data_IF_881044789441
#
_entry.id   IF_881044789441
#
_cell.length_a   1.000
_cell.length_b   1.000
_cell.length_c   1.000
_cell.angle_alpha   90.00
_cell.angle_beta   90.00
_cell.angle_gamma   90.00
#
_symmetry.space_group_name_H-M   'P 1'
#
loop_
_entity.id
_entity.type
_entity.pdbx_description
1 polymer ?
#
# COMPACT_ATOMS: atom_id res chain seq x y z
N UNK A 1 72.60 15.16 -17.57
CA UNK A 1 73.12 14.37 -16.48
C UNK A 1 72.53 15.21 -15.24
N UNK A 2 71.93 14.98 -13.98
CA UNK A 2 71.47 15.33 -12.92
C UNK A 2 70.37 15.74 -13.01
N UNK A 3 68.97 14.73 -12.29
CA UNK A 3 68.00 15.32 -11.13
C UNK A 3 67.46 16.56 -10.66
N UNK A 4 66.68 17.07 -10.59
CA UNK A 4 65.75 17.88 -9.79
C UNK A 4 64.29 18.35 -9.72
N UNK A 5 63.31 17.34 -8.73
CA UNK A 5 62.50 17.80 -8.49
C UNK A 5 61.26 18.33 -8.77
N UNK A 6 60.61 17.42 -8.75
CA UNK A 6 58.78 17.60 -8.80
C UNK A 6 57.84 17.27 -7.88
N UNK A 7 57.89 17.69 -6.71
CA UNK A 7 56.71 16.55 -5.48
C UNK A 7 55.62 16.14 -5.61
N UNK A 8 55.00 15.46 -5.71
CA UNK A 8 54.20 14.46 -5.40
C UNK A 8 53.02 15.14 -4.62
N UNK A 9 51.73 16.09 -5.31
CA UNK A 9 50.27 16.14 -4.39
C UNK A 9 49.09 16.31 -4.68
N UNK A 10 48.97 14.94 -5.16
CA UNK A 10 47.64 14.50 -5.27
C UNK A 10 46.45 14.07 -4.25
N UNK A 11 46.05 15.01 -3.53
CA UNK A 11 44.96 14.44 -2.58
C UNK A 11 43.60 13.89 -3.21
N UNK A 12 43.98 12.55 -2.84
CA UNK A 12 42.76 11.47 -2.73
C UNK A 12 42.19 11.90 -1.55
N UNK A 13 40.69 12.40 -2.13
CA UNK A 13 39.59 12.42 -0.91
C UNK A 13 39.21 11.08 -0.97
N UNK A 14 39.90 10.14 -0.20
CA UNK A 14 39.10 9.06 0.33
C UNK A 14 37.79 9.79 0.88
N UNK A 15 36.24 9.14 0.19
CA UNK A 15 35.05 9.37 0.62
C UNK A 15 35.42 7.81 1.46
N UNK A 16 35.28 7.90 2.43
CA UNK A 16 35.22 6.66 3.36
C UNK A 16 33.93 6.19 3.61
N UNK A 17 33.68 5.31 2.63
CA UNK A 17 32.80 4.06 2.87
C UNK A 17 33.27 3.56 4.15
N UNK A 18 33.19 3.38 5.53
CA UNK A 18 33.35 2.59 6.27
C UNK A 18 32.47 1.04 6.06
N UNK A 19 33.20 0.29 5.26
CA UNK A 19 32.59 -0.82 5.41
C UNK A 19 33.16 -1.37 6.62
N UNK A 20 32.28 -1.06 7.84
CA UNK A 20 32.82 -2.14 8.96
C UNK A 20 32.48 -3.68 8.65
N UNK A 21 33.18 -4.50 8.34
CA UNK A 21 33.23 -5.78 8.29
C UNK A 21 33.63 -6.00 9.77
N UNK A 22 32.72 -6.79 10.78
CA UNK A 22 32.95 -7.00 12.05
C UNK A 22 33.88 -7.84 12.31
N UNK A 23 35.30 -7.27 12.76
CA UNK A 23 36.40 -8.00 13.29
C UNK A 23 36.17 -9.53 13.52
N UNK A 24 37.40 -10.29 13.05
CA UNK A 24 37.37 -11.83 12.87
C UNK A 24 36.84 -12.02 14.89
N UNK A 25 36.52 -11.30 15.71
CA UNK A 25 36.07 -11.72 17.41
C UNK A 25 34.64 -10.96 17.30
N UNK A 26 34.68 -9.91 16.38
CA UNK A 26 32.94 -9.24 17.19
C UNK A 26 31.90 -10.30 16.85
N UNK A 27 31.76 -10.66 18.11
CA UNK A 27 30.55 -11.72 18.32
C UNK A 27 28.76 -10.97 18.29
N UNK A 28 29.06 -9.56 18.49
CA UNK A 28 27.82 -9.01 18.06
C UNK A 28 27.93 -7.90 17.50
N UNK A 29 27.40 -7.44 16.19
CA UNK A 29 27.30 -6.22 15.40
C UNK A 29 26.10 -5.94 15.83
N UNK A 30 26.16 -4.35 16.16
CA UNK A 30 25.33 -3.36 16.52
C UNK A 30 24.82 -2.43 15.35
N UNK A 31 23.24 -2.60 15.26
CA UNK A 31 22.75 -1.62 13.97
C UNK A 31 21.53 -0.55 14.64
N UNK A 32 22.36 0.72 14.95
CA UNK A 32 21.55 2.22 15.18
C UNK A 32 20.67 2.34 14.37
N UNK A 33 19.49 2.56 14.75
CA UNK A 33 18.53 3.70 14.11
C UNK A 33 17.70 4.29 15.30
N UNK A 34 17.37 5.37 15.07
CA UNK A 34 17.17 6.84 16.50
C UNK A 34 17.89 5.94 17.61
N UNK A 35 16.81 6.06 18.17
CA UNK A 35 16.85 5.15 19.65
C UNK A 35 17.01 3.93 19.98
N UNK A 36 16.56 3.36 18.95
CA UNK A 36 16.67 1.31 18.94
C UNK A 36 17.86 0.93 18.46
N UNK A 37 18.36 -0.46 19.13
CA UNK A 37 19.63 -0.81 18.48
C UNK A 37 19.35 -2.25 18.01
N UNK A 38 18.99 -2.78 16.93
CA UNK A 38 19.29 -4.15 16.60
C UNK A 38 20.43 -4.58 17.13
N UNK A 39 20.66 -5.54 17.86
CA UNK A 39 21.62 -6.84 17.71
C UNK A 39 21.67 -7.77 16.96
N UNK A 40 22.74 -8.07 16.44
CA UNK A 40 22.94 -9.41 15.26
C UNK A 40 24.23 -10.45 15.83
N UNK A 41 23.83 -11.50 16.53
CA UNK A 41 24.89 -12.57 16.46
C UNK A 41 25.73 -12.83 15.35
N UNK A 42 26.92 -12.44 15.05
CA UNK A 42 27.72 -12.56 14.03
C UNK A 42 27.97 -14.27 13.63
N UNK A 43 27.88 -14.82 14.43
CA UNK A 43 28.20 -16.20 14.66
C UNK A 43 27.21 -17.22 14.37
N UNK A 44 25.76 -17.22 15.05
CA UNK A 44 24.79 -18.11 15.62
C UNK A 44 23.69 -18.25 13.99
N UNK A 45 23.86 -17.49 12.63
CA UNK A 45 23.28 -18.09 11.21
C UNK A 45 23.95 -18.39 10.08
N UNK A 46 25.49 -18.67 10.86
CA UNK A 46 26.39 -18.87 9.72
C UNK A 46 26.36 -20.37 9.32
N UNK A 47 25.86 -19.97 7.72
CA UNK A 47 25.79 -21.05 6.95
C UNK A 47 24.67 -21.53 6.65
N UNK A 48 23.64 -20.77 7.65
CA UNK A 48 22.14 -20.68 7.17
C UNK A 48 21.76 -20.19 5.84
N UNK A 49 20.35 -20.84 5.10
CA UNK A 49 19.96 -20.20 4.25
C UNK A 49 18.67 -20.26 4.66
N UNK A 50 17.61 -19.08 4.15
CA UNK A 50 16.77 -18.48 3.81
C UNK A 50 16.17 -18.17 2.48
N UNK A 51 14.66 -18.25 2.37
CA UNK A 51 14.44 -17.95 1.14
C UNK A 51 13.23 -16.82 1.04
N UNK A 52 13.05 -16.09 0.52
CA UNK A 52 12.36 -14.38 0.16
C UNK A 52 11.80 -14.97 -1.35
N UNK A 53 10.15 -14.89 -1.02
CA UNK A 53 9.50 -14.74 -1.96
C UNK A 53 8.64 -13.82 -2.39
N UNK A 54 8.70 -12.76 -3.53
CA UNK A 54 8.26 -11.94 -4.46
C UNK A 54 7.95 -11.74 -5.46
N UNK A 55 7.14 -10.57 -5.98
CA UNK A 55 6.43 -10.53 -6.95
C UNK A 55 6.47 -9.58 -7.80
N UNK A 56 8.46 -9.12 -7.67
CA UNK A 56 9.04 -8.20 -8.42
C UNK A 56 10.71 -8.93 -8.50
N UNK A 57 11.41 -8.67 -9.35
CA UNK A 57 12.95 -9.13 -9.08
C UNK A 57 13.41 -7.93 -8.50
N UNK A 58 14.81 -8.90 -7.82
CA UNK A 58 16.03 -8.27 -7.21
C UNK A 58 16.24 -6.81 -7.76
N UNK A 59 16.04 -5.53 -7.36
CA UNK A 59 16.91 -4.56 -7.38
C UNK A 59 17.78 -4.89 -6.98
N UNK A 60 18.90 -4.25 -8.01
CA UNK A 60 20.52 -3.80 -7.68
C UNK A 60 20.40 -2.58 -7.21
N UNK A 61 19.77 -1.39 -7.87
CA UNK A 61 20.05 0.14 -7.86
C UNK A 61 18.66 0.51 -6.86
N UNK A 62 18.61 1.56 -6.13
CA UNK A 62 17.74 2.25 -5.60
C UNK A 62 17.50 3.80 -6.55
N UNK A 63 16.26 3.46 -6.48
CA UNK A 63 15.84 4.76 -7.27
C UNK A 63 16.18 6.05 -6.75
N UNK A 64 16.10 6.32 -5.64
CA UNK A 64 16.55 7.40 -4.77
C UNK A 64 18.28 7.35 -4.32
N UNK A 65 19.24 8.41 -4.97
CA UNK A 65 20.40 8.37 -4.75
C UNK A 65 20.86 8.19 -2.89
N UNK A 66 21.78 7.51 -2.39
CA UNK A 66 21.95 7.90 -1.25
C UNK A 66 21.13 6.59 -0.57
N UNK A 67 20.24 5.70 -1.19
CA UNK A 67 19.62 4.19 -0.14
C UNK A 67 19.72 4.06 -0.65
N UNK A 68 19.94 2.67 0.14
CA UNK A 68 20.34 1.49 -0.32
C UNK A 68 19.36 0.50 -1.24
N UNK A 69 19.65 -0.04 -2.05
CA UNK A 69 19.18 -1.21 -2.74
C UNK A 69 18.44 -2.32 -2.18
N UNK A 70 17.85 -3.15 -2.63
CA UNK A 70 17.24 -4.92 -2.07
C UNK A 70 18.50 -5.18 -1.95
N UNK A 71 19.16 -5.25 -2.83
CA UNK A 71 20.65 -5.74 -3.24
C UNK A 71 21.69 -6.00 -2.43
N UNK A 72 21.70 -4.56 -2.11
CA UNK A 72 23.10 -3.86 -1.18
C UNK A 72 22.65 -4.69 0.34
N UNK A 73 21.13 -4.30 0.57
CA UNK A 73 20.56 -4.62 1.87
C UNK A 73 20.63 -6.28 1.93
N UNK A 74 20.64 -6.88 1.26
CA UNK A 74 21.25 -8.30 1.15
C UNK A 74 22.18 -8.98 1.45
N UNK A 75 23.43 -8.21 0.69
CA UNK A 75 24.78 -8.40 0.90
C UNK A 75 25.27 -7.81 1.53
N UNK A 76 24.97 -6.78 2.15
CA UNK A 76 25.11 -6.47 3.87
C UNK A 76 24.84 -7.69 5.25
N UNK A 77 23.50 -7.49 4.80
CA UNK A 77 23.55 -8.67 5.53
C UNK A 77 23.94 -9.86 6.44
N UNK A 78 24.20 -10.65 4.74
CA UNK A 78 24.72 -11.74 4.45
C UNK A 78 25.89 -11.60 4.95
N UNK A 79 27.42 -10.73 5.38
CA UNK A 79 28.35 -10.09 5.34
C UNK A 79 28.63 -10.29 6.79
N UNK A 80 27.09 -9.63 7.35
CA UNK A 80 27.74 -9.71 8.73
C UNK A 80 26.79 -10.46 9.44
N UNK A 81 26.37 -11.53 9.11
CA UNK A 81 25.56 -12.75 9.84
C UNK A 81 26.41 -13.94 9.07
N UNK A 82 27.02 -13.88 7.82
CA UNK A 82 27.21 -15.62 7.32
C UNK A 82 26.33 -15.93 6.83
N UNK A 83 25.38 -15.46 6.74
CA UNK A 83 24.12 -16.09 6.51
C UNK A 83 23.51 -16.17 4.68
N UNK A 84 23.01 -16.74 4.15
CA UNK A 84 22.45 -16.70 2.71
C UNK A 84 20.79 -16.31 2.59
N UNK A 85 20.74 -15.49 1.95
CA UNK A 85 19.75 -15.08 1.78
C UNK A 85 19.29 -15.54 -0.34
N UNK A 86 18.28 -16.19 -0.32
CA UNK A 86 18.08 -16.54 -1.85
C UNK A 86 16.73 -16.06 -2.12
N UNK A 87 16.57 -14.66 -2.88
CA UNK A 87 15.00 -13.65 -3.44
C UNK A 87 14.80 -14.88 -4.49
N UNK A 88 13.45 -15.05 -4.49
CA UNK A 88 13.00 -16.15 -5.39
C UNK A 88 11.26 -15.26 -5.90
N UNK A 89 11.75 -15.08 -7.25
CA UNK A 89 11.05 -14.00 -8.14
C UNK A 89 9.42 -14.96 -8.52
N UNK A 90 8.39 -14.29 -8.22
CA UNK A 90 7.22 -15.37 -8.98
C UNK A 90 6.05 -14.19 -8.89
N UNK A 91 5.41 -14.24 -10.71
CA UNK A 91 4.47 -13.36 -11.24
C UNK A 91 3.42 -12.99 -9.93
N UNK A 92 3.22 -11.78 -10.23
CA UNK A 92 1.49 -11.40 -9.33
C UNK A 92 0.29 -12.18 -9.85
N UNK A 93 0.26 -13.09 -11.09
CA UNK A 93 -0.86 -14.25 -11.11
C UNK A 93 -0.60 -15.24 -10.66
N UNK A 94 0.43 -15.98 -10.40
CA UNK A 94 1.43 -17.05 -10.11
C UNK A 94 1.53 -17.04 -8.24
N UNK A 95 1.83 -15.86 -8.28
CA UNK A 95 2.13 -15.95 -6.70
C UNK A 95 1.50 -16.54 -5.36
N UNK A 96 0.39 -16.54 -5.46
CA UNK A 96 -0.42 -16.90 -4.53
C UNK A 96 -0.44 -18.67 -4.56
N UNK A 97 -0.90 -18.59 -5.78
CA UNK A 97 -0.83 -20.44 -5.98
C UNK A 97 0.80 -21.34 -6.03
N UNK A 98 2.15 -20.39 -6.00
CA UNK A 98 3.36 -21.08 -6.04
C UNK A 98 3.64 -20.94 -4.57
N UNK A 99 3.32 -19.92 -3.96
CA UNK A 99 3.93 -19.68 -2.36
C UNK A 99 2.98 -20.57 -1.54
N UNK A 100 1.48 -20.91 -1.93
CA UNK A 100 0.86 -22.24 -1.02
C UNK A 100 1.29 -23.46 -1.30
N UNK A 101 2.09 -23.49 -2.54
CA UNK A 101 2.06 -25.25 -2.88
C UNK A 101 3.87 -25.18 -1.91
N UNK A 102 4.61 -24.34 -1.92
CA UNK A 102 5.88 -24.19 -1.38
C UNK A 102 6.13 -24.27 0.22
N UNK A 103 4.66 -23.61 1.09
CA UNK A 103 4.54 -23.30 2.12
C UNK A 103 4.09 -25.03 2.54
N UNK A 104 3.09 -26.04 2.00
CA UNK A 104 2.46 -26.63 2.02
C UNK A 104 4.19 -27.98 2.23
N UNK A 105 4.56 -27.62 0.76
CA UNK A 105 6.00 -29.27 0.79
C UNK A 105 7.13 -28.95 1.78
N UNK A 106 7.00 -27.98 2.33
CA UNK A 106 8.02 -27.33 3.27
C UNK A 106 9.34 -26.89 2.44
N UNK A 107 9.13 -26.88 0.87
CA UNK A 107 10.57 -26.04 0.21
C UNK A 107 10.77 -24.94 0.26
N UNK A 108 11.34 -24.77 1.69
CA UNK A 108 12.14 -23.64 1.80
C UNK A 108 11.66 -22.17 2.09
N UNK A 109 10.05 -21.84 2.15
CA UNK A 109 9.64 -21.03 1.53
C UNK A 109 9.67 -20.13 3.41
N UNK A 110 10.58 -18.77 3.46
CA UNK A 110 10.63 -18.90 4.65
C UNK A 110 10.21 -17.17 4.88
N UNK A 111 10.57 -16.90 4.10
CA UNK A 111 9.57 -15.16 4.08
C UNK A 111 8.70 -14.82 2.72
N UNK A 112 7.50 -14.81 2.99
CA UNK A 112 6.45 -14.04 1.55
C UNK A 112 6.04 -12.75 1.96
N UNK A 113 5.91 -12.24 0.31
CA UNK A 113 5.33 -11.16 0.44
C UNK A 113 3.39 -11.48 -0.06
N UNK A 114 2.67 -10.86 0.83
CA UNK A 114 1.58 -11.49 1.12
C UNK A 114 0.25 -10.27 0.65
N UNK A 115 -0.75 -9.89 0.50
CA UNK A 115 -1.86 -8.90 0.79
C UNK A 115 -2.64 -9.83 1.03
N UNK A 116 -4.24 -8.77 0.78
CA UNK A 116 -5.37 -9.21 1.34
C UNK A 116 -6.08 -10.31 1.15
N UNK A 117 -5.19 -10.59 0.06
CA UNK A 117 -5.82 -11.75 -0.57
C UNK A 117 -5.70 -13.09 0.45
N UNK A 118 -4.69 -13.19 0.92
CA UNK A 118 -4.31 -14.39 1.84
C UNK A 118 -4.99 -14.67 3.43
N UNK A 119 -5.82 -13.47 3.90
CA UNK A 119 -6.14 -13.17 4.75
C UNK A 119 -7.62 -13.91 4.55
N UNK A 120 -8.40 -14.50 5.23
CA UNK A 120 -8.44 -14.85 6.64
C UNK A 120 -7.54 -16.79 6.36
N UNK A 121 -7.66 -17.39 5.13
CA UNK A 121 -7.48 -18.41 4.97
C UNK A 121 -5.95 -18.82 5.04
N UNK A 122 -5.11 -18.05 4.66
CA UNK A 122 -3.47 -18.52 5.13
C UNK A 122 -3.45 -18.27 6.81
N UNK A 123 -3.99 -17.49 7.23
CA UNK A 123 -3.57 -17.47 9.04
C UNK A 123 -4.77 -18.79 9.59
N UNK A 124 -6.05 -19.12 8.88
CA UNK A 124 -6.69 -20.37 9.67
C UNK A 124 -6.28 -21.50 9.32
N UNK A 125 -5.27 -21.60 7.83
CA UNK A 125 -4.71 -23.01 8.25
C UNK A 125 -3.55 -22.93 8.64
N UNK A 126 -3.13 -22.22 9.61
CA UNK A 126 -1.54 -21.71 9.93
C UNK A 126 -0.56 -21.68 9.09
N UNK A 127 -0.85 -21.05 7.67
CA UNK A 127 0.46 -21.31 6.98
C UNK A 127 1.23 -20.10 7.27
N UNK A 128 1.35 -19.13 8.26
CA UNK A 128 2.21 -17.91 8.63
C UNK A 128 2.33 -18.57 10.12
N UNK A 129 3.56 -17.89 10.53
CA UNK A 129 4.07 -17.76 12.12
C UNK A 129 3.75 -16.47 12.41
N UNK A 130 3.24 -16.69 13.44
CA UNK A 130 2.65 -15.11 14.30
C UNK A 130 4.07 -14.93 14.88
N UNK A 131 3.92 -13.67 14.07
CA UNK A 131 5.64 -12.35 14.21
C UNK A 131 5.87 -11.61 15.38
N UNK A 132 4.62 -11.83 16.79
CA UNK A 132 4.87 -11.91 17.59
C UNK A 132 5.25 -11.91 18.82
N UNK A 133 6.22 -13.35 18.35
CA UNK A 133 7.22 -14.32 18.73
C UNK A 133 8.60 -14.04 18.33
N UNK A 134 8.89 -13.17 17.56
CA UNK A 134 10.05 -13.07 17.23
C UNK A 134 10.42 -11.51 17.00
N UNK A 135 9.65 -10.42 17.08
CA UNK A 135 9.57 -9.43 17.03
C UNK A 135 8.49 -8.73 18.01
N UNK A 136 9.45 -7.30 18.57
CA UNK A 136 8.71 -6.77 20.14
C UNK A 136 7.97 -5.52 19.59
N UNK A 137 6.64 -5.91 19.08
CA UNK A 137 5.83 -4.61 18.55
C UNK A 137 5.20 -3.28 20.00
N UNK A 138 5.63 -4.11 21.09
CA UNK A 138 5.41 -3.18 22.13
C UNK A 138 6.63 -2.29 22.27
N UNK A 139 7.98 -2.21 21.90
CA UNK A 139 9.01 -1.63 21.97
C UNK A 139 8.74 -0.51 21.25
N UNK A 140 8.82 0.74 21.72
CA UNK A 140 8.33 1.70 20.85
C UNK A 140 9.36 2.18 19.95
N UNK A 141 10.83 2.01 20.46
CA UNK A 141 11.88 2.65 19.89
C UNK A 141 12.07 1.42 18.41
N UNK A 142 11.48 0.67 19.12
CA UNK A 142 11.45 -1.14 17.25
C UNK A 142 10.83 -0.38 16.56
N UNK A 143 9.29 0.10 17.33
CA UNK A 143 8.46 0.57 16.51
C UNK A 143 8.68 1.71 15.29
N UNK A 144 9.22 2.78 16.17
CA UNK A 144 9.48 4.04 15.22
C UNK A 144 10.84 3.75 14.58
N UNK A 145 11.83 2.73 14.68
CA UNK A 145 13.20 2.78 14.24
C UNK A 145 12.50 1.91 12.94
N UNK A 146 11.58 0.98 12.71
CA UNK A 146 11.52 0.66 11.28
C UNK A 146 10.21 1.48 10.78
N UNK A 147 9.23 2.35 11.43
CA UNK A 147 8.42 2.97 11.04
C UNK A 147 6.83 2.21 10.60
N UNK A 148 6.57 1.04 11.73
CA UNK A 148 5.49 -0.23 11.18
C UNK A 148 4.76 0.66 10.96
N UNK A 149 3.42 0.03 10.06
CA UNK A 149 1.96 0.64 8.96
C UNK A 149 1.14 0.05 10.05
N UNK A 150 0.46 1.01 11.10
CA UNK A 150 -0.34 0.62 11.45
C UNK A 150 -1.53 -0.25 11.33
N UNK A 151 -2.22 0.46 10.10
CA UNK A 151 -3.64 0.00 9.61
C UNK A 151 -3.41 -1.88 9.05
N UNK A 152 -1.87 -1.66 8.35
CA UNK A 152 -1.41 -3.13 8.06
C UNK A 152 -1.12 -3.85 8.92
N UNK A 153 -1.00 -3.91 10.26
CA UNK A 153 -0.68 -4.28 11.83
C UNK A 153 -1.79 -4.96 12.11
N UNK A 154 -2.77 -4.03 12.11
CA UNK A 154 -4.24 -4.22 12.66
C UNK A 154 -4.94 -5.25 11.84
N UNK A 155 -4.89 -5.08 10.31
CA UNK A 155 -5.49 -5.69 9.14
C UNK A 155 -5.21 -7.20 9.11
N UNK A 156 -3.75 -7.19 9.98
CA UNK A 156 -2.98 -8.63 9.64
C UNK A 156 -3.10 -9.56 11.36
N UNK A 157 -3.97 -8.21 12.28
CA UNK A 157 -3.71 -9.04 13.22
C UNK A 157 -5.24 -10.00 13.18
N UNK A 158 -4.76 -11.45 14.00
CA UNK A 158 -5.44 -12.28 13.57
C UNK A 158 -5.36 -13.26 15.20
N UNK A 159 -6.74 -13.02 16.04
CA UNK A 159 -6.65 -14.09 17.23
C UNK A 159 -5.45 -13.08 18.50
N UNK A 160 -5.40 -11.63 18.40
CA UNK A 160 -4.69 -11.45 19.02
C UNK A 160 -3.18 -11.34 18.56
N UNK A 161 -2.73 -12.15 17.35
CA UNK A 161 -1.05 -12.08 17.18
C UNK A 161 -1.41 -11.40 15.84
N UNK A 162 -0.17 -11.15 15.57
CA UNK A 162 0.34 -10.21 14.35
C UNK A 162 1.09 -11.20 13.32
N UNK A 163 0.28 -11.10 11.89
CA UNK A 163 1.29 -12.31 11.35
C UNK A 163 1.44 -11.06 9.89
N UNK A 164 1.76 -9.99 9.48
CA UNK A 164 2.61 -9.64 8.42
C UNK A 164 2.66 -7.89 8.97
N UNK A 165 3.40 -7.65 8.32
CA UNK A 165 4.49 -6.09 8.48
C UNK A 165 4.74 -5.30 7.44
N UNK A 166 4.78 -4.34 7.37
CA UNK A 166 5.48 -3.12 6.16
C UNK A 166 5.96 -1.55 6.93
N UNK A 167 6.65 -0.90 6.56
CA UNK A 167 6.75 -0.13 6.76
C UNK A 167 6.10 1.56 6.11
N UNK A 168 6.69 2.46 6.78
CA UNK A 168 6.30 3.41 5.90
C UNK A 168 7.26 4.41 4.99
N UNK A 169 8.29 3.46 5.17
CA UNK A 169 9.68 3.99 4.23
C UNK A 169 9.98 3.45 2.72
N UNK A 170 8.84 2.58 1.76
CA UNK A 170 8.32 2.22 0.80
C UNK A 170 7.96 2.62 0.04
N UNK A 171 7.81 2.69 -1.28
CA UNK A 171 6.81 3.50 -2.20
C UNK A 171 5.32 3.74 -2.25
N UNK A 172 4.84 2.56 -1.34
CA UNK A 172 2.95 2.88 -1.22
C UNK A 172 2.85 3.73 0.22
N UNK A 173 3.74 4.11 0.34
CA UNK A 173 3.31 4.40 2.01
C UNK A 173 1.87 5.33 1.94
N UNK A 174 1.55 6.08 0.89
CA UNK A 174 0.47 6.84 0.82
C UNK A 174 -0.76 6.22 0.54
N UNK A 175 -2.19 6.43 0.93
CA UNK A 175 -3.59 5.61 0.63
C UNK A 175 -3.67 6.09 -1.03
N UNK A 176 -4.56 4.75 -1.37
CA UNK A 176 -5.25 5.60 -3.03
C UNK A 176 -5.63 7.40 -2.78
N UNK A 177 -5.35 7.82 -3.94
CA UNK A 177 -5.38 9.12 -3.68
C UNK A 177 -6.79 9.70 -5.02
N UNK A 178 -7.26 10.93 -4.75
CA UNK A 178 -7.52 11.33 -5.87
C UNK A 178 -7.42 12.35 -6.24
N UNK A 179 -6.74 12.20 -7.51
CA UNK A 179 -6.08 13.10 -8.28
C UNK A 179 -6.99 13.94 -9.34
N UNK A 180 -6.49 15.27 -9.21
CA UNK A 180 -7.56 16.32 -9.98
C UNK A 180 -6.76 17.03 -10.67
N UNK A 181 -7.52 17.31 -11.69
CA UNK A 181 -6.23 18.42 -12.45
C UNK A 181 -7.02 19.97 -11.93
N UNK A 182 -6.13 20.74 -11.80
CA UNK A 182 -6.14 22.29 -11.20
C UNK A 182 -6.68 22.75 -11.64
N UNK A 183 -6.24 22.83 -13.14
CA UNK A 183 -6.20 23.79 -14.29
C UNK A 183 -8.30 23.31 -14.64
N UNK A 184 -8.66 22.56 -14.54
CA UNK A 184 -9.92 22.20 -14.79
C UNK A 184 -10.69 23.13 -14.03
N UNK A 185 -10.71 22.91 -13.04
CA UNK A 185 -11.04 23.68 -11.53
C UNK A 185 -10.81 24.85 -11.67
N UNK A 186 -9.77 25.70 -12.12
CA UNK A 186 -9.49 27.00 -11.95
C UNK A 186 -10.45 27.69 -13.53
N UNK A 187 -10.41 27.03 -14.49
CA UNK A 187 -11.14 27.45 -15.83
C UNK A 187 -12.60 27.58 -15.78
N UNK A 188 -13.12 26.35 -14.28
CA UNK A 188 -14.57 26.70 -14.62
C UNK A 188 -15.38 27.75 -13.33
N UNK A 189 -13.96 28.25 -12.75
CA UNK A 189 -14.37 29.03 -11.53
C UNK A 189 -14.82 28.66 -10.35
N UNK A 190 -14.09 26.92 -10.07
CA UNK A 190 -14.73 26.12 -9.13
C UNK A 190 -13.36 26.46 -7.93
N UNK A 191 -14.25 26.16 -6.62
CA UNK A 191 -13.15 25.90 -5.54
C UNK A 191 -11.58 24.45 -5.62
N UNK A 192 -10.89 25.23 -5.44
CA UNK A 192 -9.76 23.74 -5.37
C UNK A 192 -10.12 22.84 -4.01
N UNK A 193 -10.25 21.53 -4.27
CA UNK A 193 -10.52 20.29 -4.14
C UNK A 193 -9.73 20.45 -2.65
N UNK A 194 -8.25 20.68 -2.82
CA UNK A 194 -7.04 20.36 -1.38
C UNK A 194 -7.70 21.44 -0.28
N UNK A 195 -7.87 22.54 -0.76
CA UNK A 195 -8.58 23.69 0.60
C UNK A 195 -9.65 23.35 0.68
N UNK A 196 -10.47 23.00 -0.14
CA UNK A 196 -12.17 22.32 0.75
C UNK A 196 -12.14 21.55 1.44
N UNK A 197 -10.71 20.61 1.21
CA UNK A 197 -10.69 19.82 2.13
C UNK A 197 -9.84 20.35 3.36
N UNK A 198 -8.90 20.49 3.36
CA UNK A 198 -8.37 21.63 5.02
C UNK A 198 -9.02 22.47 5.43
N UNK A 199 -10.29 22.63 4.25
CA UNK A 199 -11.69 24.33 5.30
C UNK A 199 -12.67 22.27 5.93
N UNK A 200 -12.74 21.35 5.82
CA UNK A 200 -13.52 20.24 6.30
C UNK A 200 -14.91 20.31 5.54
N UNK A 201 -14.81 20.99 4.38
CA UNK A 201 -15.64 21.27 3.10
C UNK A 201 -15.91 20.01 1.47
N UNK A 202 -14.74 19.37 2.09
CA UNK A 202 -14.60 18.38 0.73
C UNK A 202 -15.33 16.70 1.04
N UNK A 203 -16.88 17.16 0.89
CA UNK A 203 -17.66 16.34 1.00
C UNK A 203 -18.17 15.47 -0.15
N UNK A 204 -19.13 14.33 -0.16
CA UNK A 204 -19.64 13.84 -1.21
C UNK A 204 -20.80 15.02 -1.63
N UNK A 205 -21.55 15.65 -1.04
CA UNK A 205 -22.16 16.55 -1.70
C UNK A 205 -21.26 17.81 -2.57
N UNK A 206 -19.98 18.18 -2.15
CA UNK A 206 -19.79 19.01 -2.44
C UNK A 206 -18.72 18.37 -3.62
N UNK A 207 -18.19 17.28 -3.57
CA UNK A 207 -17.98 16.10 -5.29
C UNK A 207 -18.93 16.13 -5.97
N UNK A 208 -20.43 15.69 -6.34
CA UNK A 208 -21.35 16.16 -6.30
C UNK A 208 -21.66 17.35 -7.46
N UNK A 209 -21.49 18.01 -6.78
CA UNK A 209 -21.96 19.64 -6.91
C UNK A 209 -21.22 20.19 -7.87
N UNK A 210 -19.64 19.76 -7.97
CA UNK A 210 -18.31 20.19 -8.21
C UNK A 210 -18.13 19.52 -9.74
N UNK A 211 -18.86 18.12 -9.78
CA UNK A 211 -18.75 17.04 -10.74
C UNK A 211 -19.92 17.15 -11.75
N UNK A 212 -20.87 17.74 -11.28
CA UNK A 212 -22.17 18.47 -12.10
C UNK A 212 -21.48 19.39 -12.94
N UNK A 213 -21.09 20.46 -12.50
CA UNK A 213 -19.93 21.35 -13.16
C UNK A 213 -18.93 21.36 -13.89
N UNK A 214 -18.26 20.35 -13.56
CA UNK A 214 -17.15 19.94 -14.56
C UNK A 214 -17.23 18.91 -15.82
N UNK A 215 -18.60 18.15 -15.87
CA UNK A 215 -19.17 17.56 -16.90
C UNK A 215 -19.66 18.49 -17.97
N UNK A 216 -18.85 18.93 -19.47
CA UNK A 216 -19.24 19.70 -19.53
C UNK A 216 -19.07 18.99 -21.30
N UNK A 217 -19.67 19.77 -22.34
CA UNK A 217 -19.21 20.28 -23.31
C UNK A 217 -18.65 22.22 -23.74
N UNK A 218 -17.20 21.31 -23.63
CA UNK A 218 -15.97 22.52 -24.03
C UNK A 218 -16.07 23.10 -25.34
N UNK A 219 -16.56 22.50 -26.40
CA UNK A 219 -16.60 22.91 -27.86
C UNK A 219 -17.89 23.35 -28.39
N UNK A 220 -18.95 23.17 -28.03
CA UNK A 220 -20.37 23.41 -28.37
C UNK A 220 -20.96 22.89 -28.89
N UNK A 221 -20.30 21.69 -29.70
CA UNK A 221 -21.00 20.70 -30.59
C UNK A 221 -22.20 19.60 -30.47
N UNK A 222 -22.73 19.98 -28.72
CA UNK A 222 -23.93 19.26 -28.23
C UNK A 222 -23.67 17.89 -27.66
N UNK A 223 -22.28 17.76 -27.49
CA UNK A 223 -21.60 16.67 -26.83
C UNK A 223 -20.89 16.32 -25.73
N UNK A 224 -20.83 16.18 -24.68
CA UNK A 224 -19.90 16.27 -24.00
C UNK A 224 -18.92 15.65 -23.74
N UNK A 225 -18.03 16.38 -24.08
CA UNK A 225 -15.85 16.36 -24.25
C UNK A 225 -15.34 15.98 -23.17
N UNK A 226 -15.64 16.88 -21.79
CA UNK A 226 -15.08 16.80 -20.43
C UNK A 226 -15.68 15.98 -19.62
N UNK A 227 -15.70 14.89 -18.94
CA UNK A 227 -16.27 14.52 -17.89
C UNK A 227 -15.31 14.82 -16.42
N UNK A 228 -16.81 14.52 -15.21
CA UNK A 228 -15.50 15.35 -14.03
C UNK A 228 -14.68 14.02 -13.23
N UNK A 229 -14.94 12.74 -13.74
CA UNK A 229 -14.44 11.49 -13.22
C UNK A 229 -14.05 9.83 -14.03
N UNK A 230 -13.67 9.56 -13.67
CA UNK A 230 -13.52 8.03 -14.21
C UNK A 230 -12.40 7.40 -12.89
N UNK A 231 -12.38 6.23 -12.83
CA UNK A 231 -11.92 5.49 -11.81
C UNK A 231 -11.76 3.69 -12.25
N UNK A 232 -11.54 2.88 -12.09
CA UNK A 232 -11.80 1.82 -11.90
C UNK A 232 -12.26 1.24 -10.80
N UNK A 233 -11.78 2.27 -9.24
CA UNK A 233 -12.61 1.94 -8.32
C UNK A 233 -13.72 2.81 -7.97
N UNK A 234 -15.05 1.52 -8.06
CA UNK A 234 -16.13 2.30 -8.33
C UNK A 234 -16.95 2.61 -7.35
N UNK A 235 -17.40 1.39 -6.16
CA UNK A 235 -18.20 1.48 -5.30
C UNK A 235 -17.10 1.85 -3.97
N UNK A 236 -16.37 1.08 -3.78
CA UNK A 236 -14.85 0.95 -3.23
C UNK A 236 -15.00 2.04 -2.14
N UNK A 237 -14.39 3.55 -3.21
CA UNK A 237 -14.12 4.86 -2.20
C UNK A 237 -15.48 5.30 -0.97
N UNK A 238 -16.49 4.89 -1.81
CA UNK A 238 -18.02 5.08 -1.07
C UNK A 238 -18.28 4.73 -0.46
N UNK A 239 -17.96 2.83 -0.17
CA UNK A 239 -18.02 2.12 1.40
C UNK A 239 -16.86 2.64 2.40
N UNK A 240 -15.86 2.92 1.64
CA UNK A 240 -14.57 3.15 3.00
C UNK A 240 -15.12 4.43 3.92
N UNK A 241 -15.16 5.73 2.79
CA UNK A 241 -15.66 6.75 3.54
C UNK A 241 -16.84 7.05 3.49
N UNK A 242 -17.71 5.92 3.93
CA UNK A 242 -19.29 5.97 4.56
C UNK A 242 -18.71 5.08 5.99
N UNK A 243 -17.59 4.19 6.21
CA UNK A 243 -17.64 3.51 7.39
C UNK A 243 -17.94 2.23 7.04
N UNK A 244 -17.94 2.09 5.67
CA UNK A 244 -19.02 0.64 5.55
C UNK A 244 -17.52 -0.69 5.09
N UNK A 245 -16.89 -1.78 5.74
CA UNK A 245 -16.78 -2.74 4.96
C UNK A 245 -17.73 -3.59 4.75
N UNK A 246 -17.53 -4.13 3.67
CA UNK A 246 -18.32 -5.30 3.16
C UNK A 246 -17.88 -6.84 3.87
N UNK A 247 -17.13 -6.80 4.53
CA UNK A 247 -16.88 -7.97 5.76
C UNK A 247 -16.59 -7.27 6.89
N UNK A 248 -16.91 -8.05 8.12
CA UNK A 248 -16.16 -7.87 9.56
C UNK A 248 -15.96 -9.20 9.81
N UNK A 249 -14.87 -8.89 10.98
CA UNK A 249 -14.31 -10.23 11.61
C UNK A 249 -14.72 -9.97 13.07
N UNK A 250 -15.46 -11.13 13.54
CA UNK A 250 -15.75 -11.60 14.79
C UNK A 250 -15.71 -12.81 15.12
N UNK A 251 -14.55 -12.82 16.18
CA UNK A 251 -13.97 -13.97 16.74
C UNK A 251 -12.84 -14.78 16.01
N UNK A 252 -12.24 -13.12 14.98
CA UNK A 252 -11.77 -14.29 13.73
C UNK A 252 -12.86 -15.40 12.66
N UNK A 253 -13.67 -14.68 12.79
CA UNK A 253 -14.77 -15.17 11.18
C UNK A 253 -14.96 -14.11 10.60
N UNK A 254 -14.74 -14.30 9.21
CA UNK A 254 -15.91 -13.59 8.75
C UNK A 254 -17.48 -13.48 8.57
N UNK A 255 -18.05 -11.76 8.22
CA UNK A 255 -19.33 -11.97 8.58
C UNK A 255 -19.88 -10.84 7.53
N UNK A 256 -20.84 -11.41 6.76
CA UNK A 256 -21.39 -10.14 5.76
C UNK A 256 -21.59 -9.13 6.61
N UNK A 257 -21.52 -8.26 5.84
CA UNK A 257 -21.71 -6.67 6.48
C UNK A 257 -22.65 -5.45 5.26
N UNK A 258 -23.17 -5.96 4.55
CA UNK A 258 -23.64 -5.03 3.52
C UNK A 258 -25.15 -4.65 3.68
N UNK A 259 -25.75 -5.40 4.68
CA UNK A 259 -27.31 -5.22 4.94
C UNK A 259 -27.41 -4.20 5.70
N UNK A 260 -27.29 -3.08 4.96
CA UNK A 260 -27.12 -1.92 6.27
C UNK A 260 -27.80 -0.31 5.28
N UNK A 261 -28.01 0.69 6.00
CA UNK A 261 -28.59 1.83 5.45
C UNK A 261 -27.14 2.50 5.07
N UNK A 262 -26.10 2.71 5.62
CA UNK A 262 -25.07 3.06 5.17
C UNK A 262 -24.14 2.48 4.26
N UNK A 263 -24.14 1.16 3.61
CA UNK A 263 -24.17 1.07 2.71
C UNK A 263 -24.90 0.72 1.58
N UNK A 264 -26.20 1.19 1.62
CA UNK A 264 -27.14 1.43 0.73
C UNK A 264 -26.72 2.93 0.39
N UNK A 265 -26.67 3.25 0.81
CA UNK A 265 -25.83 4.84 0.42
C UNK A 265 -25.11 5.22 0.03
N UNK A 266 -23.89 4.19 0.12
CA UNK A 266 -22.91 4.37 -1.17
C UNK A 266 -22.60 3.53 -2.50
N UNK A 267 -23.77 2.39 -2.32
CA UNK A 267 -24.40 2.33 -3.88
C UNK A 267 -25.16 3.06 -4.48
N UNK A 268 -26.23 3.74 -3.87
CA UNK A 268 -26.69 4.99 -4.46
C UNK A 268 -25.88 6.34 -4.95
N UNK A 269 -24.94 6.31 -4.60
CA UNK A 269 -23.77 7.26 -4.67
C UNK A 269 -23.47 7.13 -6.03
N UNK A 270 -23.27 5.82 -5.83
CA UNK A 270 -22.61 5.12 -7.34
C UNK A 270 -23.75 5.50 -8.25
N UNK A 271 -24.66 5.07 -8.48
CA UNK A 271 -26.15 5.37 -8.92
C UNK A 271 -25.80 7.03 -9.51
N UNK A 272 -26.03 7.44 -8.37
CA UNK A 272 -25.97 9.28 -8.45
C UNK A 272 -24.94 9.60 -9.42
N UNK A 273 -23.70 9.57 -9.31
CA UNK A 273 -22.62 9.62 -10.03
C UNK A 273 -23.10 9.60 -11.17
N UNK A 274 -23.43 8.51 -11.47
CA UNK A 274 -23.55 7.46 -13.02
C UNK A 274 -24.69 8.30 -13.64
N UNK A 275 -25.95 7.71 -13.69
CA UNK A 275 -27.60 8.15 -14.09
C UNK A 275 -27.74 9.11 -14.26
N UNK A 276 -27.76 9.84 -12.46
CA UNK A 276 -28.34 11.64 -12.12
C UNK A 276 -27.21 12.42 -12.75
N UNK A 277 -26.06 12.62 -12.35
CA UNK A 277 -25.01 13.80 -12.88
C UNK A 277 -24.59 13.31 -13.89
N UNK A 278 -24.02 12.38 -14.66
CA UNK A 278 -23.74 11.67 -16.18
C UNK A 278 -22.15 12.23 -15.71
N UNK A 279 -21.79 12.32 -14.22
CA UNK A 279 -20.11 12.49 -14.30
C UNK A 279 -18.76 12.04 -15.00
N UNK A 280 -19.49 10.44 -15.50
CA UNK A 280 -18.55 9.62 -16.07
C UNK A 280 -18.90 9.86 -17.54
N UNK A 281 -17.92 8.84 -18.61
CA UNK A 281 -17.68 8.54 -19.59
C UNK A 281 -18.77 7.88 -19.78
N UNK A 282 -19.85 7.28 -20.39
CA UNK A 282 -20.58 5.74 -20.88
C UNK A 282 -19.94 4.56 -20.67
N UNK A 283 -18.54 4.85 -20.94
CA UNK A 283 -17.21 3.60 -21.40
C UNK A 283 -16.46 4.09 -20.48
N UNK A 284 -16.60 4.83 -19.39
CA UNK A 284 -15.54 5.16 -18.14
C UNK A 284 -14.59 4.16 -17.90
N UNK A 285 -14.80 2.85 -17.97
CA UNK A 285 -13.77 1.52 -17.82
C UNK A 285 -12.63 1.67 -18.56
N UNK A 286 -13.25 2.15 -19.86
CA UNK A 286 -11.95 2.37 -20.95
C UNK A 286 -10.79 3.64 -20.35
N UNK A 287 -9.37 2.91 -20.31
CA UNK A 287 -8.31 3.80 -19.97
C UNK A 287 -8.51 4.53 -18.99
N UNK A 288 -9.66 4.37 -17.55
CA UNK A 288 -9.57 5.88 -17.23
C UNK A 288 -8.05 6.85 -16.44
N UNK A 289 -7.17 6.10 -16.30
CA UNK A 289 -6.06 6.65 -16.12
C UNK A 289 -5.35 7.46 -17.05
N UNK A 290 -5.51 6.84 -18.20
CA UNK A 290 -5.20 7.31 -19.50
C UNK A 290 -5.81 8.69 -20.04
N UNK A 291 -7.35 8.72 -19.57
CA UNK A 291 -8.17 9.93 -19.81
C UNK A 291 -8.21 10.63 -18.73
N UNK A 292 -7.38 10.83 -17.66
CA UNK A 292 -7.46 11.69 -16.95
C UNK A 292 -5.96 12.86 -17.23
N UNK A 293 -4.69 11.26 -17.24
CA UNK A 293 -3.77 12.17 -18.13
C UNK A 293 -3.90 13.22 -19.45
N UNK A 294 -5.22 12.73 -20.09
CA UNK A 294 -5.05 13.50 -21.37
C UNK A 294 -5.82 14.56 -21.13
N UNK A 295 -6.48 14.67 -19.74
CA UNK A 295 -7.29 15.79 -19.37
C UNK A 295 -8.98 15.67 -20.01
N UNK A 296 -9.40 14.35 -20.19
CA UNK A 296 -10.71 14.37 -20.43
C UNK A 296 -11.64 13.69 -19.20
N UNK A 297 -10.74 13.19 -18.66
CA UNK A 297 -11.37 13.21 -16.99
C UNK A 297 -10.64 14.49 -15.69
N UNK A 298 -11.69 15.14 -15.42
CA UNK A 298 -10.94 16.35 -14.21
C UNK A 298 -10.82 15.61 -13.20
N UNK A 299 -11.01 14.26 -12.57
CA UNK A 299 -10.76 13.80 -11.21
C UNK A 299 -10.65 11.77 -11.61
N UNK A 300 -9.50 11.41 -10.88
CA UNK A 300 -9.15 10.36 -11.26
C UNK A 300 -9.11 9.32 -9.88
N UNK A 301 -9.64 8.28 -9.02
CA UNK A 301 -9.51 8.02 -7.39
C UNK A 301 -8.28 7.10 -8.07
N UNK A 302 -6.96 6.91 -7.74
CA UNK A 302 -5.78 5.47 -8.35
C UNK A 302 -4.62 5.73 -7.35
N UNK A 303 -4.22 4.67 -7.38
CA UNK A 303 -2.85 4.17 -6.40
C UNK A 303 -2.25 4.86 -6.28
N UNK A 304 -1.03 5.06 -4.95
CA UNK A 304 0.20 6.04 -5.26
C UNK A 304 1.26 5.46 -6.05
N UNK A 305 1.37 4.28 -6.51
CA UNK A 305 2.12 4.14 -7.39
C UNK A 305 2.53 4.84 -8.80
N UNK A 306 1.01 5.35 -9.31
CA UNK A 306 1.32 6.01 -10.60
C UNK A 306 1.65 7.50 -10.26
N UNK A 307 1.94 8.08 -8.60
CA UNK A 307 1.96 9.34 -8.86
C UNK A 307 3.23 10.02 -9.89
N UNK A 308 3.95 9.33 -10.12
CA UNK A 308 5.47 9.45 -11.16
C UNK A 308 4.76 10.14 -12.48
N UNK A 309 3.84 9.05 -13.19
CA UNK A 309 3.21 8.76 -14.06
C UNK A 309 2.33 10.36 -14.52
N UNK A 310 1.66 10.12 -13.37
CA UNK A 310 0.44 11.19 -13.46
C UNK A 310 1.10 12.84 -13.36
N UNK A 311 2.10 12.83 -12.82
CA UNK A 311 3.12 13.90 -12.59
C UNK A 311 3.76 14.44 -13.78
N UNK A 312 4.23 13.46 -14.42
CA UNK A 312 4.84 13.64 -15.92
C UNK A 312 3.73 14.21 -16.82
N UNK A 313 2.58 13.51 -16.42
CA UNK A 313 1.47 13.88 -17.62
C UNK A 313 0.78 15.51 -17.29
N UNK A 314 1.08 15.49 -16.29
CA UNK A 314 -0.02 17.05 -15.75
C UNK A 314 0.64 18.43 -15.21
N UNK A 315 2.14 17.57 -14.87
CA UNK A 315 3.01 18.51 -14.24
C UNK A 315 2.45 19.50 -13.01
N UNK A 316 2.63 20.93 -12.62
CA UNK A 316 1.98 21.71 -11.90
C UNK A 316 0.73 21.50 -11.75
N UNK A 317 0.01 21.38 -12.68
CA UNK A 317 -1.52 20.88 -12.76
C UNK A 317 -1.76 19.65 -12.01
N UNK A 318 -1.19 19.19 -11.66
CA UNK A 318 -1.86 17.58 -10.69
C UNK A 318 -1.79 18.22 -9.40
N UNK A 319 -3.17 17.95 -8.88
CA UNK A 319 -3.64 18.04 -7.41
C UNK A 319 -3.61 16.86 -7.08
N UNK A 320 -3.72 16.63 -5.75
CA UNK A 320 -3.87 15.67 -4.94
C UNK A 320 -4.62 15.60 -3.52
N UNK A 321 -5.68 14.89 -3.50
CA UNK A 321 -6.54 15.08 -2.28
C UNK A 321 -7.19 13.76 -1.58
N UNK A 322 -7.03 13.41 -0.49
CA UNK A 322 -8.33 11.95 -0.52
C UNK A 322 -9.36 12.33 -0.72
N UNK A 323 -10.45 11.23 -0.59
CA UNK A 323 -11.55 10.87 -1.64
C UNK A 323 -12.14 11.86 -0.41
N UNK A 324 -13.58 12.51 -0.93
CA UNK A 324 -14.48 13.38 -0.21
C UNK A 324 -15.03 12.33 1.16
N UNK A 325 -15.08 13.04 2.14
CA UNK A 325 -15.85 12.98 3.37
C UNK A 325 -17.39 11.79 2.43
N UNK A 326 -18.14 11.07 3.31
CA UNK A 326 -19.45 10.58 3.30
C UNK A 326 -20.13 10.96 4.20
N UNK A 327 -21.18 11.24 4.28
CA UNK A 327 -22.39 11.61 5.10
C UNK A 327 -22.50 10.83 6.38
N UNK A 328 -22.54 10.06 6.77
CA UNK A 328 -22.34 8.95 7.68
C UNK A 328 -20.56 8.74 8.35
N UNK A 329 -19.74 9.39 8.18
CA UNK A 329 -18.66 8.99 8.61
C UNK A 329 -18.28 10.52 9.42
N UNK A 330 -17.18 10.06 10.82
CA UNK A 330 -16.93 11.07 11.44
C UNK A 330 -15.19 11.59 11.32
N UNK A 331 -14.85 10.86 10.37
CA UNK A 331 -13.80 10.27 9.84
C UNK A 331 -13.17 11.58 9.23
N UNK A 332 -11.56 12.08 8.59
CA UNK A 332 -11.42 13.20 7.73
C UNK A 332 -11.11 12.35 6.33
N UNK A 333 -10.83 11.33 6.49
CA UNK A 333 -10.89 10.26 5.09
C UNK A 333 -10.57 9.14 5.62
N UNK A 334 -10.80 7.98 4.43
CA UNK A 334 -11.09 6.27 4.75
C UNK A 334 -10.36 5.67 3.48
N UNK A 335 -9.33 6.64 3.40
CA UNK A 335 -9.41 5.77 1.01
C UNK A 335 -8.09 4.49 1.66
N UNK A 336 -8.39 3.94 0.26
CA UNK A 336 -7.84 2.31 -0.17
C UNK A 336 -6.08 2.57 0.42
N UNK A 337 -5.99 1.30 1.34
CA UNK A 337 -4.20 1.53 1.31
C UNK A 337 -3.54 0.33 0.76
N UNK A 338 -2.52 0.68 0.16
CA UNK A 338 -1.51 -0.71 0.26
C UNK A 338 -2.04 -1.51 0.86
N UNK A 339 -2.02 -2.51 0.39
CA UNK A 339 -2.66 -3.88 1.18
C UNK A 339 -1.44 -5.11 1.46
N UNK A 340 -0.29 -4.58 1.59
CA UNK A 340 0.73 -5.87 0.82
C UNK A 340 1.56 -5.59 2.11
N UNK A 341 1.88 -7.08 2.84
CA UNK A 341 3.22 -6.89 3.61
C UNK A 341 3.79 -8.11 3.73
N UNK A 342 4.78 -8.35 4.31
CA UNK A 342 5.79 -9.22 4.55
C UNK A 342 5.29 -10.01 6.00
N UNK A 343 5.49 -11.53 5.62
CA UNK A 343 5.20 -12.43 6.53
C UNK A 343 6.60 -13.31 6.78
N UNK A 344 6.00 -14.13 8.00
CA UNK A 344 6.69 -15.52 7.67
C UNK A 344 5.98 -16.79 7.40
N UNK A 345 7.00 -17.78 6.78
CA UNK A 345 5.79 -18.78 6.48
C UNK A 345 6.27 -20.11 7.69
N UNK A 346 4.96 -20.48 7.78
CA UNK A 346 5.32 -21.88 8.86
C UNK A 346 5.80 -23.17 8.35
N UNK A 347 6.20 -22.83 6.94
CA UNK A 347 7.84 -23.98 6.74
C UNK A 347 8.71 -23.00 6.39
N UNK A 348 9.13 -22.40 7.83
CA UNK A 348 10.48 -21.59 7.85
C UNK A 348 11.42 -22.67 8.86
N UNK A 349 12.70 -22.88 8.51
CA UNK A 349 13.35 -23.81 9.55
C UNK A 349 14.23 -22.77 10.49
N UNK A 350 14.08 -21.63 10.31
CA UNK A 350 15.17 -20.44 10.79
C UNK A 350 14.29 -19.27 11.07
N UNK A 351 13.05 -19.16 11.77
CA UNK A 351 11.95 -18.68 11.43
C UNK A 351 12.61 -17.26 12.61
N UNK A 352 13.27 -17.38 13.55
CA UNK A 352 14.25 -16.01 14.33
C UNK A 352 15.34 -15.22 13.08
N UNK A 353 15.99 -16.20 11.91
CA UNK A 353 16.86 -15.62 11.27
C UNK A 353 15.43 -15.33 10.50
N UNK A 354 14.53 -15.59 9.86
CA UNK A 354 13.88 -14.79 8.97
C UNK A 354 13.19 -13.61 9.57
N UNK A 355 13.23 -13.92 10.84
CA UNK A 355 12.68 -11.98 11.50
C UNK A 355 13.34 -11.07 11.49
N UNK A 356 14.82 -11.55 11.71
CA UNK A 356 15.97 -10.71 11.37
C UNK A 356 16.22 -10.05 10.48
N UNK A 357 16.03 -10.87 9.71
CA UNK A 357 16.09 -10.00 8.00
C UNK A 357 14.64 -9.43 7.36
N UNK A 358 13.49 -9.52 8.30
CA UNK A 358 12.34 -9.01 7.84
C UNK A 358 12.67 -7.30 8.99
N UNK A 359 13.56 -7.46 9.86
CA UNK A 359 13.92 -6.39 10.67
C UNK A 359 14.75 -5.78 9.72
N UNK A 360 15.65 -5.85 9.38
CA UNK A 360 16.49 -5.75 8.35
C UNK A 360 16.42 -5.03 7.18
N UNK A 361 15.57 -5.26 6.07
CA UNK A 361 15.42 -5.13 4.94
C UNK A 361 14.03 -3.98 5.11
N UNK A 362 13.42 -3.68 6.28
CA UNK A 362 12.67 -2.98 6.94
C UNK A 362 12.75 -1.40 7.47
N UNK A 363 14.12 -1.62 8.09
CA UNK A 363 14.76 -0.83 8.85
C UNK A 363 15.42 -0.17 8.27
N UNK A 364 15.31 0.97 7.31
CA UNK A 364 16.34 1.90 6.76
C UNK A 364 17.02 2.67 8.04
N UNK A 365 18.58 2.92 7.75
CA UNK A 365 19.42 4.05 8.20
C UNK A 365 18.35 5.27 8.91
N UNK A 366 18.88 6.05 9.35
CA UNK A 366 18.42 7.91 9.36
C UNK A 366 18.76 8.70 8.39
N UNK A 367 19.63 8.27 7.88
CA UNK A 367 20.07 9.13 7.04
C UNK A 367 19.04 8.31 5.59
N UNK A 368 18.89 7.62 5.56
CA UNK A 368 17.87 6.85 4.57
C UNK A 368 16.49 7.42 4.53
N UNK A 369 16.40 7.15 5.64
CA UNK A 369 14.97 8.26 6.26
C UNK A 369 14.65 9.51 5.66
N UNK A 370 15.58 10.04 6.27
CA UNK A 370 15.48 11.32 5.34
C UNK A 370 15.40 11.72 4.11
N UNK A 371 16.57 10.79 3.40
CA UNK A 371 16.59 11.01 1.81
C UNK A 371 14.81 10.08 1.33
N UNK A 372 14.55 8.72 1.66
CA UNK A 372 12.95 8.71 1.74
C UNK A 372 12.04 9.44 1.64
N UNK A 373 11.99 10.14 2.16
CA UNK A 373 11.11 10.88 2.93
C UNK A 373 10.96 12.75 1.87
N UNK A 374 12.04 12.80 2.08
CA UNK A 374 12.42 13.88 0.63
C UNK A 374 12.13 13.64 -0.59
N UNK A 375 12.38 12.29 -1.23
CA UNK A 375 11.71 11.86 -1.93
C UNK A 375 10.53 11.94 -2.28
N UNK A 376 9.93 11.10 -0.96
CA UNK A 376 8.19 11.33 -1.31
C UNK A 376 7.65 13.07 -1.05
N UNK A 377 8.25 13.69 -0.55
CA UNK A 377 7.74 15.10 -0.29
C UNK A 377 7.92 15.84 -1.93
N UNK A 378 8.71 15.25 -2.35
CA UNK A 378 8.69 15.36 -3.73
C UNK A 378 8.02 15.15 -4.85
N UNK A 379 8.02 14.01 -4.97
CA UNK A 379 6.69 13.18 -5.65
C UNK A 379 5.40 13.87 -5.57
N UNK A 380 4.85 13.66 -4.36
CA UNK A 380 3.55 14.81 -3.82
C UNK A 380 3.81 16.02 -4.59
N UNK A 381 4.23 16.65 -4.64
CA UNK A 381 4.71 17.93 -4.98
C UNK A 381 4.68 18.85 -3.76
N UNK A 382 5.22 18.58 -2.77
CA UNK A 382 5.63 19.43 -1.68
C UNK A 382 5.03 18.92 -0.23
N UNK A 383 5.60 19.65 1.00
CA UNK A 383 5.41 18.90 2.08
C UNK A 383 3.69 19.01 2.82
N UNK A 384 2.95 19.99 1.94
CA UNK A 384 1.39 20.13 2.44
C UNK A 384 0.64 19.16 2.21
N UNK A 385 0.71 18.68 1.12
CA UNK A 385 0.61 17.53 0.15
C UNK A 385 1.26 16.14 1.05
N UNK A 386 1.97 15.92 1.40
CA UNK A 386 2.62 14.99 1.84
C UNK A 386 2.23 14.47 3.85
N UNK A 387 2.29 15.52 4.51
CA UNK A 387 1.43 15.90 5.66
C UNK A 387 0.44 15.47 5.28
N UNK A 388 -0.87 15.53 4.64
CA UNK A 388 -2.15 15.40 4.06
C UNK A 388 -2.20 13.92 3.49
N UNK A 389 -1.50 13.35 3.31
CA UNK A 389 -1.16 11.87 2.80
C UNK A 389 -0.92 11.00 3.60
N UNK A 390 0.14 11.87 4.26
CA UNK A 390 0.57 10.73 5.50
C UNK A 390 -0.13 10.46 6.72
N UNK A 391 -0.94 11.93 7.20
CA UNK A 391 -1.83 12.24 8.08
C UNK A 391 -2.85 10.82 7.36
N UNK A 392 -3.91 10.75 5.85
CA UNK A 392 -4.62 10.07 5.42
C UNK A 392 -4.31 8.60 6.04
N UNK A 393 -3.07 8.42 5.44
CA UNK A 393 -2.27 7.00 5.55
C UNK A 393 -2.33 6.34 6.97
N UNK A 394 -2.81 7.22 7.89
CA UNK A 394 -3.20 6.57 9.31
C UNK A 394 -4.48 5.92 9.44
N UNK A 395 -5.45 6.38 8.62
CA UNK A 395 -6.69 5.81 8.81
C UNK A 395 -6.85 5.06 7.42
N UNK A 396 -5.69 4.55 6.58
CA UNK A 396 -6.58 3.74 5.64
C UNK A 396 -7.28 2.58 5.61
N UNK A 397 -8.30 2.27 4.90
CA UNK A 397 -8.92 0.70 5.02
C UNK A 397 -8.16 -0.18 3.87
N UNK A 398 -8.00 -1.35 4.58
CA UNK A 398 -7.86 -2.58 3.37
C UNK A 398 -9.26 -3.36 3.45
N UNK A 399 -9.01 -3.26 2.35
CA UNK A 399 -10.02 -4.07 1.20
C UNK A 399 -10.39 -5.30 2.11
N UNK A 400 -11.40 -5.91 2.95
CA UNK A 400 -11.44 -7.23 3.67
C UNK A 400 -12.27 -8.32 2.50
N UNK A 401 -12.39 -8.31 1.58
CA UNK A 401 -13.32 -8.71 0.77
C UNK A 401 -12.51 -9.59 -0.26
N UNK A 402 -11.29 -9.01 -0.60
CA UNK A 402 -10.11 -9.47 -1.39
C UNK A 402 -10.03 -10.95 -0.99
N UNK A 403 -9.55 -11.45 0.21
CA UNK A 403 -9.48 -12.92 0.23
C UNK A 403 -10.47 -13.89 0.17
N UNK A 404 -11.90 -13.22 -0.36
CA UNK A 404 -13.09 -14.27 0.17
C UNK A 404 -13.60 -14.50 -1.75
N UNK A 405 -12.94 -15.32 -2.28
CA UNK A 405 -13.41 -15.96 -3.39
C UNK A 405 -14.84 -15.67 -4.18
N UNK A 406 -14.78 -14.74 -5.53
CA UNK A 406 -16.34 -14.78 -5.53
C UNK A 406 -17.08 -13.27 -5.21
N UNK A 407 -16.57 -12.72 -3.85
CA UNK A 407 -17.31 -11.75 -3.35
C UNK A 407 -17.27 -10.51 -3.65
N UNK A 408 -16.23 -9.82 -4.79
CA UNK A 408 -15.91 -8.85 -5.67
C UNK A 408 -16.62 -8.75 -6.33
N UNK A 409 -16.83 -10.31 -7.57
CA UNK A 409 -18.07 -10.62 -8.44
C UNK A 409 -19.37 -10.43 -7.93
N UNK A 410 -19.50 -11.04 -6.91
CA UNK A 410 -20.93 -10.61 -6.30
C UNK A 410 -21.05 -9.19 -6.18
N UNK A 411 -20.04 -8.29 -5.54
CA UNK A 411 -20.40 -7.03 -5.63
C UNK A 411 -20.39 -6.24 -6.58
N UNK A 412 -20.02 -6.35 -7.82
CA UNK A 412 -20.20 -6.10 -9.03
C UNK A 412 -21.99 -6.11 -10.13
N UNK A 413 -22.34 -6.86 -9.16
CA UNK A 413 -23.75 -7.80 -9.30
C UNK A 413 -24.65 -6.88 -8.57
N UNK A 414 -23.98 -6.13 -7.57
CA UNK A 414 -25.09 -5.00 -6.81
C UNK A 414 -25.83 -3.97 -7.70
N UNK A 415 -27.42 -4.14 -7.82
CA UNK A 415 -27.84 -2.99 -8.61
C UNK A 415 -27.47 -1.31 -7.68
N UNK A 416 -27.09 -0.94 -8.37
CA UNK A 416 -27.00 0.66 -7.54
C UNK A 416 -27.96 1.75 -8.05
N UNK A 417 -28.97 1.26 -8.49
CA UNK A 417 -30.27 1.74 -8.50
C UNK A 417 -31.15 1.15 -7.64
N UNK A 418 -31.14 0.13 -7.05
CA UNK A 418 -31.96 -0.70 -5.94
C UNK A 418 -31.09 -1.39 -5.07
N UNK A 419 -29.89 -1.05 -4.16
CA UNK A 419 -28.90 -1.28 -3.43
C UNK A 419 -29.90 -2.31 -2.16
N UNK A 420 -30.85 -1.60 -1.65
CA UNK A 420 -31.48 -2.46 -0.10
C UNK A 420 -31.82 -3.53 -0.89
N UNK A 421 -32.66 -3.94 -2.25
CA UNK A 421 -33.17 -4.97 -2.57
C UNK A 421 -32.40 -5.95 -3.42
N UNK A 422 -31.56 -5.79 -4.15
CA UNK A 422 -30.13 -6.36 -4.47
C UNK A 422 -29.69 -7.11 -3.58
N UNK A 423 -28.88 -5.93 -2.61
CA UNK A 423 -27.90 -6.80 -1.46
C UNK A 423 -28.76 -7.93 -0.81
N UNK A 424 -29.99 -7.66 -0.60
CA UNK A 424 -31.04 -8.98 0.17
C UNK A 424 -30.92 -10.30 -0.35
N UNK A 425 -31.19 -9.98 -1.92
CA UNK A 425 -31.33 -11.01 -3.24
C UNK A 425 -29.92 -11.74 -3.31
N UNK A 426 -28.69 -10.93 -3.24
CA UNK A 426 -27.28 -11.83 -3.59
C UNK A 426 -27.36 -12.28 -2.29
N UNK A 427 -27.69 -11.72 -0.78
CA UNK A 427 -27.16 -12.02 0.31
C UNK A 427 -26.88 -13.64 0.90
N UNK A 428 -27.95 -14.70 0.40
CA UNK A 428 -27.12 -15.79 -0.20
C UNK A 428 -26.01 -16.34 -0.21
N UNK A 429 -25.60 -15.55 -1.63
CA UNK A 429 -24.47 -16.00 -2.28
C UNK A 429 -23.21 -15.33 -1.60
N UNK A 430 -23.02 -14.15 -0.90
CA UNK A 430 -22.08 -13.96 0.11
C UNK A 430 -22.15 -14.50 1.24
N UNK A 431 -23.05 -15.06 1.54
CA UNK A 431 -22.71 -16.08 2.87
C UNK A 431 -22.27 -17.59 2.61
N UNK A 432 -22.39 -18.10 1.09
CA UNK A 432 -21.99 -18.83 0.94
C UNK A 432 -20.71 -19.17 0.69
N UNK A 433 -20.27 -17.77 -0.19
CA UNK A 433 -19.01 -17.77 -0.38
C UNK A 433 -18.06 -17.52 1.03
N UNK A 434 -18.50 -17.10 1.86
CA UNK A 434 -17.80 -16.61 2.74
C UNK A 434 -18.13 -18.12 3.85
N UNK A 435 -19.07 -18.64 3.81
CA UNK A 435 -18.78 -19.81 3.86
C UNK A 435 -17.98 -20.90 3.67
N UNK A 436 -17.90 -20.84 2.32
CA UNK A 436 -16.78 -22.36 1.60
C UNK A 436 -15.33 -21.69 2.16
N UNK A 437 -14.77 -20.33 2.66
CA UNK A 437 -13.68 -20.43 2.59
C UNK A 437 -13.22 -20.76 4.16
N UNK A 438 -14.67 -21.09 5.09
CA UNK A 438 -14.68 -21.75 6.07
C UNK A 438 -15.15 -23.66 6.35
N UNK A 439 -15.36 -23.78 5.35
CA UNK A 439 -15.70 -25.30 4.75
C UNK A 439 -14.71 -26.09 4.76
N UNK A 440 -13.47 -25.16 3.19
CA UNK A 440 -12.73 -25.94 3.12
C UNK A 440 -11.33 -26.17 3.67
N UNK A 441 -11.95 -25.83 4.99
CA UNK A 441 -10.99 -26.36 6.20
C UNK A 441 -11.37 -27.41 7.33
N UNK A 442 -12.68 -27.95 6.96
CA UNK A 442 -12.75 -29.14 7.86
C UNK A 442 -12.24 -30.44 7.03
#
# INVERSE_FOLDING_TARGET
MNKRKVFVLFFLMFFAFLTFVPGFGQRVYQYKVGNYVLNIDTQKYRGKTIYVWQHWPEEEKSNIPGVRSPKQAREEFEKITGAKVKIVYVTWETKVEKQTAAILSGSGCDIVYIDSRQKPTWMMKKMLLPLDRYIDFKNKDLYNAVGFRKPILDYFTWRGQIYAVTNIYNDNVFPYILYYNKEKFEMAGLPDPLELYKQGKWTWETFFNLGKQLTQDTNGDGKIDQYAYASWRTYAPFLWTNDVMPIKYIGGRPVFNLDNLKAYKAFQAVYEMDAKYKMRPADWWTDPQGRFQKGITCMDYWGPWDISTMRNALGKKLGMVPFPKGPDTNKKSADEGDDSAWAIASSSKDPELAALYLLWMLMPTDKEKELIVKDQIERVGGKEVYDILIDASTRTVINPAAGIPGFTELMDQIDVANPAKSIKALRPKFEAAINAVLEGLK
#
